data_IF_819303985515
#
_entry.id   IF_819303985515
#
_cell.length_a   1.000
_cell.length_b   1.000
_cell.length_c   1.000
_cell.angle_alpha   90.00
_cell.angle_beta   90.00
_cell.angle_gamma   90.00
#
_symmetry.space_group_name_H-M   'P 1'
#
loop_
_entity.id
_entity.type
_entity.pdbx_description
1 polymer ?
#
# COMPACT_ATOMS: atom_id res chain seq x y z
N UNK A 1 23.60 19.86 -32.63
CA UNK A 1 23.74 20.45 -31.17
C UNK A 1 24.11 18.95 -30.29
N UNK A 2 25.31 18.82 -29.74
CA UNK A 2 25.97 17.51 -29.04
C UNK A 2 25.68 17.97 -27.90
N UNK A 3 24.55 16.87 -27.18
CA UNK A 3 24.53 17.09 -26.13
C UNK A 3 25.48 16.77 -25.09
N UNK A 4 26.05 17.68 -23.89
CA UNK A 4 27.08 17.77 -23.66
C UNK A 4 27.14 16.84 -22.37
N UNK A 5 27.89 15.67 -22.88
CA UNK A 5 28.50 14.49 -21.87
C UNK A 5 28.18 15.29 -20.05
N UNK A 6 26.90 14.53 -19.50
CA UNK A 6 27.07 15.30 -18.11
C UNK A 6 28.42 14.42 -18.08
N UNK A 7 29.21 15.58 -16.91
CA UNK A 7 30.41 14.93 -16.19
C UNK A 7 29.97 13.60 -15.10
N UNK A 8 30.71 12.28 -15.15
CA UNK A 8 30.64 11.44 -14.63
C UNK A 8 30.34 11.66 -13.59
N UNK A 9 30.82 12.32 -12.62
CA UNK A 9 30.55 12.82 -10.78
C UNK A 9 29.81 13.78 -10.63
N UNK A 10 28.98 14.57 -12.01
CA UNK A 10 27.79 14.87 -11.78
C UNK A 10 26.07 13.87 -12.27
N UNK A 11 26.66 12.80 -12.72
CA UNK A 11 25.42 11.94 -13.23
C UNK A 11 25.41 10.52 -11.89
N UNK A 12 27.02 10.50 -11.12
CA UNK A 12 26.33 9.64 -9.54
C UNK A 12 26.14 10.53 -8.57
N UNK A 13 26.16 11.82 -8.25
CA UNK A 13 25.26 12.88 -7.71
C UNK A 13 24.22 13.00 -8.09
N UNK A 14 23.52 13.16 -9.42
CA UNK A 14 22.29 13.18 -9.59
C UNK A 14 21.72 12.08 -9.33
N UNK A 15 21.96 10.61 -9.61
CA UNK A 15 21.51 9.16 -9.20
C UNK A 15 21.50 9.34 -7.51
N UNK A 16 22.14 9.72 -7.32
CA UNK A 16 22.29 9.79 -5.18
C UNK A 16 21.14 10.55 -4.81
N UNK A 17 20.66 11.57 -5.48
CA UNK A 17 20.01 12.69 -4.85
C UNK A 17 18.34 12.07 -5.50
N UNK A 18 18.28 11.43 -6.90
CA UNK A 18 17.57 10.30 -7.34
C UNK A 18 17.33 9.00 -5.98
N UNK A 19 17.88 8.58 -6.14
CA UNK A 19 18.11 7.72 -4.69
C UNK A 19 17.70 8.06 -3.79
N UNK A 20 17.53 9.18 -2.81
CA UNK A 20 17.14 10.11 -1.88
C UNK A 20 15.88 10.17 -1.75
N UNK A 21 15.51 10.99 -3.02
CA UNK A 21 14.08 11.50 -3.24
C UNK A 21 12.91 10.33 -3.19
N UNK A 22 13.04 9.50 -4.72
CA UNK A 22 12.79 8.58 -5.24
C UNK A 22 12.39 7.34 -4.98
N UNK A 23 13.42 7.16 -3.62
CA UNK A 23 13.87 5.26 -3.40
C UNK A 23 14.72 4.61 -4.33
N UNK A 24 14.83 3.36 -3.66
CA UNK A 24 15.14 2.45 -5.08
C UNK A 24 14.35 1.64 -6.10
N UNK A 25 13.98 2.32 -6.67
CA UNK A 25 13.03 1.85 -7.74
C UNK A 25 13.47 1.28 -9.00
N UNK A 26 12.29 0.28 -9.28
CA UNK A 26 12.60 0.25 -10.56
C UNK A 26 12.76 1.01 -12.07
N UNK A 27 13.85 1.00 -12.65
CA UNK A 27 13.92 1.60 -14.25
C UNK A 27 13.28 1.02 -15.16
N UNK A 28 12.14 0.27 -15.39
CA UNK A 28 11.55 -0.55 -16.80
C UNK A 28 11.61 0.33 -17.99
N UNK A 29 12.11 -0.27 -18.86
CA UNK A 29 12.36 0.63 -20.50
C UNK A 29 11.36 -1.01 -21.24
N UNK A 30 10.79 -0.10 -22.02
CA UNK A 30 10.00 -0.41 -23.43
C UNK A 30 8.37 -0.72 -23.28
N UNK A 31 8.08 -1.87 -23.60
CA UNK A 31 6.16 -2.04 -23.51
C UNK A 31 6.10 -2.71 -21.94
N UNK A 32 6.79 -2.74 -21.06
CA UNK A 32 6.40 -2.77 -19.18
C UNK A 32 6.58 -1.45 -18.54
N UNK A 33 7.06 -0.49 -18.88
CA UNK A 33 7.00 0.91 -18.79
C UNK A 33 6.12 1.52 -19.39
N UNK A 34 5.22 0.94 -20.36
CA UNK A 34 4.24 2.06 -21.23
C UNK A 34 3.32 1.20 -20.15
N UNK A 35 3.15 -0.30 -20.07
CA UNK A 35 2.11 -1.28 -19.27
C UNK A 35 1.56 -0.37 -17.61
N UNK A 36 2.61 0.09 -17.35
CA UNK A 36 2.77 0.58 -15.81
C UNK A 36 1.98 1.88 -15.74
N UNK A 37 2.58 2.92 -16.90
CA UNK A 37 2.32 4.43 -17.17
C UNK A 37 0.79 4.09 -17.30
N UNK A 38 0.07 2.91 -18.00
CA UNK A 38 -1.51 3.03 -18.55
C UNK A 38 -1.88 2.55 -17.84
N UNK A 39 -1.64 2.04 -16.41
CA UNK A 39 -2.42 1.63 -15.25
C UNK A 39 -2.08 2.81 -14.07
N UNK A 40 -1.20 3.50 -14.49
CA UNK A 40 -0.85 4.93 -13.41
C UNK A 40 -2.07 5.77 -14.34
N UNK A 41 -2.34 6.01 -15.32
CA UNK A 41 -3.28 7.07 -16.11
C UNK A 41 -4.49 5.82 -15.81
N UNK A 42 -4.68 5.15 -15.66
CA UNK A 42 -6.27 4.39 -15.43
C UNK A 42 -6.66 4.84 -14.12
N UNK A 43 -5.65 5.12 -13.00
CA UNK A 43 -5.87 5.59 -11.50
C UNK A 43 -6.46 6.53 -11.94
N UNK A 44 -5.41 7.55 -12.30
CA UNK A 44 -5.51 8.83 -12.57
C UNK A 44 -6.96 9.38 -12.73
N UNK A 45 -7.03 8.80 -13.63
CA UNK A 45 -8.57 8.66 -14.90
C UNK A 45 -10.24 8.01 -14.35
N UNK A 46 -9.92 7.00 -12.93
CA UNK A 46 -10.69 6.68 -12.35
C UNK A 46 -10.89 7.36 -11.02
N UNK A 47 -9.66 8.41 -10.24
CA UNK A 47 -10.09 9.37 -9.26
C UNK A 47 -10.72 10.47 -10.20
N UNK A 48 -10.19 11.07 -11.40
CA UNK A 48 -10.93 12.13 -12.43
C UNK A 48 -12.89 11.57 -12.44
N UNK A 49 -13.30 10.16 -12.19
CA UNK A 49 -14.16 9.99 -12.46
C UNK A 49 -15.30 10.11 -11.24
N UNK A 50 -14.84 9.66 -10.10
CA UNK A 50 -14.81 10.02 -8.85
C UNK A 50 -14.78 11.36 -8.79
N UNK A 51 -14.02 12.40 -8.90
CA UNK A 51 -14.39 13.56 -8.56
C UNK A 51 -15.94 14.40 -9.21
N UNK A 52 -16.00 13.89 -10.52
CA UNK A 52 -17.43 14.10 -11.20
C UNK A 52 -18.67 13.10 -11.00
N UNK A 53 -18.42 11.57 -10.89
CA UNK A 53 -19.41 10.91 -10.38
C UNK A 53 -19.56 10.76 -8.40
N UNK A 54 -20.88 10.06 -7.97
CA UNK A 54 -20.71 10.30 -6.44
C UNK A 54 -19.89 8.49 -6.57
N UNK A 55 -18.90 8.48 -6.11
CA UNK A 55 -18.27 7.03 -5.85
C UNK A 55 -18.87 6.92 -4.42
N UNK A 56 -19.07 5.53 -3.92
CA UNK A 56 -19.03 5.47 -2.31
C UNK A 56 -17.69 5.26 -1.78
N UNK A 57 -17.19 5.91 -0.96
CA UNK A 57 -16.09 6.31 0.28
C UNK A 57 -15.60 5.22 0.17
N UNK A 58 -15.63 4.29 0.75
CA UNK A 58 -15.60 2.83 0.58
C UNK A 58 -15.10 1.93 -0.28
N UNK A 59 -15.26 2.20 -1.59
CA UNK A 59 -15.09 2.04 -3.26
C UNK A 59 -14.00 2.61 -2.86
N UNK A 60 -14.13 4.20 -3.47
CA UNK A 60 -12.94 5.10 -3.52
C UNK A 60 -11.55 4.21 -3.01
N UNK A 61 -11.66 4.56 -1.32
CA UNK A 61 -10.27 4.54 -0.70
C UNK A 61 -9.80 3.00 -1.26
N UNK A 62 -10.69 1.82 -0.88
CA UNK A 62 -9.75 0.57 -1.27
C UNK A 62 -9.41 0.47 -2.60
N UNK A 63 -10.19 1.09 -3.73
CA UNK A 63 -9.31 0.96 -5.15
C UNK A 63 -8.51 1.82 -5.50
N UNK A 64 -8.20 2.78 -4.54
CA UNK A 64 -6.94 4.09 -4.61
C UNK A 64 -5.96 2.73 -3.68
N UNK A 65 -6.07 2.37 -2.71
CA UNK A 65 -5.02 1.59 -2.15
C UNK A 65 -4.29 0.32 -2.44
N UNK A 66 -5.65 -0.42 -3.63
CA UNK A 66 -5.37 -1.09 -4.37
C UNK A 66 -4.58 -0.73 -5.60
N UNK A 67 -4.74 0.09 -5.96
CA UNK A 67 -4.08 0.60 -7.38
C UNK A 67 -2.67 1.21 -6.89
N UNK A 68 -2.46 1.94 -5.74
CA UNK A 68 -1.24 1.97 -4.90
C UNK A 68 -0.45 0.86 -4.53
N UNK A 69 -0.98 0.12 -4.08
CA UNK A 69 0.05 -1.20 -3.87
C UNK A 69 0.47 -2.18 -5.02
N UNK A 70 -0.30 -2.29 -6.03
CA UNK A 70 -0.73 -2.71 -7.40
C UNK A 70 0.69 -1.93 -8.14
N UNK A 71 1.24 -1.02 -8.08
CA UNK A 71 2.25 -0.16 -8.52
C UNK A 71 3.14 -0.37 -8.07
N UNK A 72 3.30 -0.09 -6.46
CA UNK A 72 4.61 -0.32 -5.79
C UNK A 72 4.99 -1.84 -5.58
N UNK A 73 4.54 -2.74 -5.56
CA UNK A 73 4.84 -3.76 -6.03
C UNK A 73 5.58 -4.25 -6.96
N UNK A 74 5.34 -3.83 -8.57
CA UNK A 74 5.43 -3.55 -9.64
C UNK A 74 7.00 -2.63 -9.61
N UNK A 75 6.51 -1.32 -9.01
CA UNK A 75 7.86 -0.51 -9.31
C UNK A 75 9.02 -0.90 -8.30
N UNK A 76 8.64 -1.07 -7.29
CA UNK A 76 9.99 -1.35 -6.10
C UNK A 76 10.45 -2.72 -6.10
N UNK A 77 11.53 -3.23 -6.24
CA UNK A 77 11.73 -4.32 -5.86
C UNK A 77 12.16 -4.87 -4.12
N UNK A 78 12.03 -6.02 -4.51
CA UNK A 78 12.26 -6.85 -2.70
C UNK A 78 13.34 -6.68 -2.44
N UNK A 79 14.29 -6.20 -3.07
CA UNK A 79 15.86 -6.12 -2.58
C UNK A 79 16.78 -5.90 -3.61
N UNK A 80 17.83 -4.84 -3.51
CA UNK A 80 18.66 -4.39 -4.42
C UNK A 80 19.19 -5.03 -5.57
N UNK A 81 19.54 -6.61 -5.03
CA UNK A 81 20.05 -7.60 -5.90
C UNK A 81 18.65 -7.94 -7.11
N UNK A 82 17.61 -7.05 -6.95
CA UNK A 82 16.78 -7.36 -7.87
C UNK A 82 15.98 -6.53 -8.86
N UNK A 83 16.95 -5.22 -8.65
CA UNK A 83 16.66 -4.22 -9.72
C UNK A 83 15.90 -4.16 -10.79
N UNK A 84 15.62 -3.42 -11.61
CA UNK A 84 15.20 -3.38 -12.72
C UNK A 84 14.15 -4.75 -13.26
N UNK A 85 14.09 -5.96 -12.68
CA UNK A 85 13.69 -7.57 -13.10
C UNK A 85 12.39 -7.64 -12.31
N UNK A 86 11.79 -7.77 -12.76
CA UNK A 86 10.07 -8.34 -12.42
C UNK A 86 10.12 -9.66 -12.22
N UNK A 87 9.82 -9.72 -10.93
CA UNK A 87 10.02 -11.00 -10.04
C UNK A 87 8.34 -11.78 -9.77
N UNK A 88 8.23 -12.93 -9.93
CA UNK A 88 7.43 -13.80 -9.86
C UNK A 88 6.02 -13.01 -8.86
N UNK A 89 7.03 -12.89 -7.67
CA UNK A 89 6.74 -12.81 -6.14
C UNK A 89 5.69 -11.11 -6.30
N UNK A 90 6.45 -10.58 -7.05
CA UNK A 90 6.31 -9.24 -7.58
C UNK A 90 4.52 -9.58 -7.98
N UNK A 91 4.34 -10.17 -9.14
CA UNK A 91 3.15 -10.34 -9.49
C UNK A 91 2.26 -10.57 -8.85
N UNK A 92 2.33 -11.66 -7.92
CA UNK A 92 1.80 -12.35 -6.79
C UNK A 92 1.05 -11.32 -5.77
N UNK A 93 2.15 -10.56 -5.35
CA UNK A 93 1.70 -9.01 -4.41
C UNK A 93 1.07 -8.14 -4.87
N UNK A 94 1.07 -7.86 -6.50
CA UNK A 94 -0.05 -6.95 -6.99
C UNK A 94 -0.66 -8.01 -7.11
N UNK A 95 -1.31 -8.72 -7.66
CA UNK A 95 -2.71 -9.22 -7.80
C UNK A 95 -3.38 -9.78 -6.48
N UNK A 96 -2.54 -9.91 -5.26
CA UNK A 96 -3.55 -10.06 -4.44
C UNK A 96 -3.65 -9.05 -3.95
N UNK A 97 -3.28 -7.94 -4.03
CA UNK A 97 -3.83 -6.38 -3.51
C UNK A 97 -4.99 -6.26 -4.53
N UNK A 98 -5.28 -6.70 -5.78
CA UNK A 98 -6.15 -6.82 -6.35
C UNK A 98 -7.55 -7.57 -5.64
N UNK A 99 -7.12 -8.84 -5.29
CA UNK A 99 -8.13 -9.68 -5.03
C UNK A 99 -8.66 -9.21 -3.77
N UNK A 100 -7.87 -8.83 -2.66
CA UNK A 100 -8.72 -8.12 -1.35
C UNK A 100 -9.31 -7.53 -1.32
N UNK A 101 -9.09 -5.98 -2.66
CA UNK A 101 -9.95 -5.11 -3.04
C UNK A 101 -11.44 -5.22 -3.59
N UNK A 102 -11.43 -6.92 -4.53
CA UNK A 102 -12.00 -7.16 -4.95
C UNK A 102 -13.33 -7.64 -3.80
N UNK A 103 -12.89 -8.57 -2.75
CA UNK A 103 -13.34 -9.18 -2.15
C UNK A 103 -14.19 -8.11 -1.22
N UNK A 104 -13.51 -7.01 -0.66
CA UNK A 104 -14.29 -5.96 0.31
C UNK A 104 -15.02 -5.15 -0.92
N UNK A 105 -14.99 -5.10 -1.74
CA UNK A 105 -16.32 -4.55 -2.55
C UNK A 105 -17.54 -5.48 -3.24
N UNK A 106 -17.19 -6.65 -3.08
CA UNK A 106 -17.94 -7.39 -3.41
C UNK A 106 -18.94 -7.76 -2.38
N UNK A 107 -18.29 -7.98 -0.74
CA UNK A 107 -19.32 -7.73 0.19
C UNK A 107 -20.38 -6.72 0.07
N UNK A 108 -20.56 -5.98 -0.27
CA UNK A 108 -21.15 -5.12 -0.39
C UNK A 108 -21.67 -4.03 0.78
N UNK A 109 -22.76 -3.54 1.31
CA UNK A 109 -23.44 -3.16 2.43
C UNK A 109 -22.88 -3.96 3.67
N UNK A 110 -23.12 -5.26 3.75
CA UNK A 110 -22.90 -6.18 4.66
C UNK A 110 -21.04 -6.07 5.01
N UNK A 111 -20.32 -5.87 4.78
CA UNK A 111 -19.17 -5.55 4.49
C UNK A 111 -18.67 -4.68 5.58
N UNK A 112 -19.16 -3.68 5.66
CA UNK A 112 -19.06 -2.45 6.59
C UNK A 112 -19.52 -3.02 7.96
N UNK A 113 -21.24 -3.70 7.89
CA UNK A 113 -21.44 -4.25 9.07
C UNK A 113 -21.33 -4.83 10.20
N UNK A 114 -20.32 -6.16 9.91
CA UNK A 114 -19.85 -6.76 10.79
C UNK A 114 -18.32 -6.71 11.03
N UNK A 115 -17.85 -5.43 10.98
CA UNK A 115 -16.45 -4.83 11.56
C UNK A 115 -16.11 -5.59 12.87
N UNK A 116 -17.37 -5.59 13.62
CA UNK A 116 -17.43 -6.35 15.00
C UNK A 116 -17.23 -7.52 15.28
N UNK A 117 -17.26 -8.39 14.03
CA UNK A 117 -17.33 -9.74 14.55
C UNK A 117 -17.28 -10.06 13.06
N UNK A 118 -15.88 -10.50 12.38
CA UNK A 118 -15.51 -10.60 11.25
C UNK A 118 -15.40 -11.91 10.95
N UNK A 119 -15.89 -12.35 9.61
CA UNK A 119 -15.59 -13.77 9.40
C UNK A 119 -14.27 -14.17 9.07
N UNK A 120 -14.19 -15.54 8.99
CA UNK A 120 -12.63 -15.86 9.50
C UNK A 120 -12.24 -15.75 7.85
N UNK A 121 -12.96 -15.37 6.72
CA UNK A 121 -12.41 -14.77 5.52
C UNK A 121 -11.98 -13.84 5.30
N UNK A 122 -12.77 -12.77 6.12
CA UNK A 122 -12.42 -11.11 6.23
C UNK A 122 -11.30 -11.22 6.91
N UNK A 123 -11.12 -12.04 8.06
CA UNK A 123 -10.02 -11.88 8.45
C UNK A 123 -8.55 -12.13 8.17
N UNK A 124 -8.80 -13.13 6.89
CA UNK A 124 -7.83 -13.63 5.89
C UNK A 124 -7.49 -12.76 5.44
N UNK A 125 -8.61 -12.04 4.41
CA UNK A 125 -7.97 -10.99 3.30
C UNK A 125 -7.75 -9.41 3.96
N UNK A 126 -8.11 -9.33 5.39
CA UNK A 126 -7.22 -8.16 6.03
C UNK A 126 -5.94 -8.35 6.71
N UNK A 127 -5.94 -9.50 6.98
CA UNK A 127 -4.66 -9.91 7.78
C UNK A 127 -3.90 -9.58 6.38
N UNK A 128 -3.98 -10.58 5.21
CA UNK A 128 -3.13 -10.39 4.34
C UNK A 128 -3.15 -8.88 3.67
N UNK A 129 -3.72 -7.67 3.88
CA UNK A 129 -3.66 -6.62 3.58
C UNK A 129 -2.72 -5.70 4.21
N UNK A 130 -3.05 -5.99 5.43
CA UNK A 130 -1.66 -5.40 6.36
C UNK A 130 -0.40 -5.79 6.34
N UNK A 131 -0.37 -7.00 6.62
CA UNK A 131 0.75 -8.08 5.58
C UNK A 131 1.49 -7.42 4.23
N UNK A 132 0.33 -7.06 3.41
CA UNK A 132 1.00 -6.30 2.10
C UNK A 132 1.37 -4.84 2.47
N UNK A 133 0.69 -4.12 3.05
CA UNK A 133 1.15 -3.06 3.47
C UNK A 133 2.33 -2.43 3.93
N UNK A 134 2.67 -3.63 5.43
CA UNK A 134 3.60 -3.69 5.79
C UNK A 134 5.13 -3.94 4.74
N UNK A 135 4.52 -4.81 3.91
CA UNK A 135 5.44 -4.91 3.01
C UNK A 135 5.91 -3.87 1.88
N UNK A 136 5.13 -3.53 2.00
CA UNK A 136 5.37 -2.10 0.21
C UNK A 136 5.44 -0.88 1.75
N UNK A 137 5.44 -0.91 2.69
CA UNK A 137 6.33 -0.06 3.33
C UNK A 137 7.56 -0.06 3.69
N UNK A 138 8.54 -1.35 3.83
CA UNK A 138 9.69 -1.99 4.00
C UNK A 138 10.39 -1.60 2.60
N UNK A 139 9.41 -1.49 1.44
CA UNK A 139 10.08 -1.79 -0.02
C UNK A 139 10.40 0.19 -0.19
N UNK A 140 9.45 0.70 -0.15
CA UNK A 140 9.18 2.27 -0.26
C UNK A 140 10.12 3.25 0.76
N UNK A 141 9.97 2.95 2.29
CA UNK A 141 10.56 3.58 3.23
C UNK A 141 11.50 2.91 4.08
N UNK A 142 11.87 1.51 3.78
CA UNK A 142 12.67 0.96 4.67
C UNK A 142 12.46 0.18 5.78
N UNK A 143 13.53 0.01 6.99
CA UNK A 143 12.96 -0.58 7.57
C UNK A 143 12.82 0.33 8.99
N UNK A 144 12.92 1.35 9.50
CA UNK A 144 12.62 2.00 10.22
C UNK A 144 11.31 2.25 10.87
N UNK A 145 10.65 2.77 9.57
CA UNK A 145 9.02 2.85 9.45
C UNK A 145 8.15 1.31 9.74
N UNK A 146 8.86 0.33 9.05
CA UNK A 146 8.35 -0.69 9.34
C UNK A 146 8.30 -1.27 10.91
N UNK A 147 9.13 -0.70 11.23
CA UNK A 147 9.71 -1.59 12.66
C UNK A 147 9.02 -0.88 13.53
N UNK A 148 8.56 0.71 13.44
CA UNK A 148 8.13 1.51 14.34
C UNK A 148 6.29 1.13 14.27
N UNK A 149 5.55 0.62 12.75
CA UNK A 149 4.28 0.29 12.79
C UNK A 149 4.18 -1.37 13.52
N UNK A 150 5.21 -2.15 13.14
CA UNK A 150 5.18 -3.50 13.59
C UNK A 150 5.16 -3.37 15.51
N UNK A 151 6.22 -2.51 15.84
CA UNK A 151 5.87 -2.44 17.42
C UNK A 151 4.56 -1.72 17.85
N UNK A 152 3.58 -0.82 17.20
CA UNK A 152 2.45 -0.41 17.80
C UNK A 152 1.30 -1.27 16.90
N UNK A 153 1.58 -2.29 16.19
CA UNK A 153 0.37 -3.29 16.34
C UNK A 153 0.89 -4.39 17.05
N UNK A 154 2.11 -4.80 17.66
CA UNK A 154 2.12 -5.37 18.52
C UNK A 154 1.37 -5.00 19.92
N UNK A 155 1.85 -3.44 20.13
CA UNK A 155 1.33 -3.23 21.39
C UNK A 155 0.02 -2.75 21.60
N UNK A 156 -0.87 -3.16 20.09
CA UNK A 156 -2.33 -3.28 20.02
C UNK A 156 -2.79 -4.65 20.13
N UNK A 157 -1.94 -5.66 19.95
CA UNK A 157 -2.08 -7.46 20.24
C UNK A 157 -2.18 -7.55 21.74
N UNK A 158 -1.04 -7.08 22.21
CA UNK A 158 -0.03 -7.53 23.49
C UNK A 158 0.13 -6.89 25.00
N UNK A 159 -1.22 -5.53 24.70
CA UNK A 159 -1.01 -4.44 25.54
C UNK A 159 -1.61 -5.03 27.14
N UNK A 160 -2.12 -6.17 27.08
CA UNK A 160 -2.80 -6.88 27.98
C UNK A 160 -1.63 -7.68 28.87
N UNK A 161 -0.51 -7.88 28.69
CA UNK A 161 0.54 -8.55 28.77
C UNK A 161 1.76 -7.39 29.65
N UNK A 162 1.74 -5.98 29.18
CA UNK A 162 2.30 -4.82 29.84
C UNK A 162 2.28 -4.58 30.73
N UNK A 163 3.13 -4.14 32.04
CA UNK A 163 2.92 -3.05 32.94
C UNK A 163 2.42 -2.29 33.28
N UNK A 164 1.63 -1.61 34.15
CA UNK A 164 1.22 -0.22 34.32
C UNK A 164 2.36 0.89 34.42
N UNK A 165 2.00 1.80 33.77
CA UNK A 165 0.91 2.53 32.77
C UNK A 165 0.38 2.23 31.65
N UNK A 166 1.10 1.14 30.91
CA UNK A 166 1.65 0.58 29.80
C UNK A 166 0.06 -0.47 29.25
N UNK A 167 -0.40 -0.63 30.33
CA UNK A 167 -1.24 -2.13 29.76
C UNK A 167 -2.88 -1.82 29.51
N UNK A 168 -3.36 -2.14 28.43
CA UNK A 168 -4.15 -1.97 28.47
C UNK A 168 -5.33 -3.61 27.83
N UNK A 169 -6.80 -3.93 27.54
CA UNK A 169 -6.99 -4.45 27.49
C UNK A 169 -6.43 -5.78 26.51
N UNK A 170 -5.97 -5.49 25.75
CA UNK A 170 -5.16 -6.01 24.13
C UNK A 170 -6.41 -6.01 23.27
N UNK A 171 -6.14 -6.29 22.40
CA UNK A 171 -7.33 -6.60 20.91
C UNK A 171 -6.76 -7.78 20.39
N UNK A 172 -8.24 -8.72 20.08
CA UNK A 172 -8.00 -9.88 19.40
C UNK A 172 -7.71 -10.03 17.75
N UNK A 173 -7.35 -10.74 17.22
CA UNK A 173 -6.82 -10.56 15.90
C UNK A 173 -7.67 -10.33 14.98
N UNK A 174 -8.75 -10.84 15.15
CA UNK A 174 -10.77 -10.69 14.31
C UNK A 174 -10.84 -9.18 14.80
N UNK A 175 -10.79 -8.27 15.94
CA UNK A 175 -11.42 -7.00 16.50
C UNK A 175 -10.33 -6.11 15.96
N UNK A 176 -8.96 -6.51 15.65
CA UNK A 176 -7.54 -5.32 15.15
C UNK A 176 -8.23 -5.59 13.41
N UNK A 177 -8.14 -6.45 12.96
CA UNK A 177 -8.38 -7.22 11.22
C UNK A 177 -9.79 -6.29 10.97
N UNK A 178 -10.83 -6.65 11.92
CA UNK A 178 -12.29 -5.51 11.33
C UNK A 178 -11.80 -4.46 11.71
N UNK A 179 -11.50 -3.32 12.54
CA UNK A 179 -11.24 -2.01 12.45
C UNK A 179 -10.08 -1.67 11.62
N UNK A 180 -8.94 -2.52 11.01
CA UNK A 180 -8.20 -2.04 10.15
C UNK A 180 -8.55 -2.20 8.59
N UNK A 181 -9.47 -2.90 8.52
CA UNK A 181 -9.43 -3.13 6.96
C UNK A 181 -10.97 -2.71 6.77
N UNK A 182 -12.31 -3.28 7.72
CA UNK A 182 -13.71 -3.17 7.63
C UNK A 182 -14.03 -1.82 7.84
N UNK A 183 -13.08 -0.68 8.91
CA UNK A 183 -13.87 0.66 8.55
C UNK A 183 -12.83 1.89 7.94
N UNK A 184 -13.59 2.82 8.10
CA UNK A 184 -12.83 4.04 7.60
C UNK A 184 -12.60 4.94 8.29
N UNK A 185 -11.58 4.16 9.60
CA UNK A 185 -11.31 4.91 10.86
C UNK A 185 -10.11 4.18 10.92
N UNK A 186 -9.37 3.12 10.17
CA UNK A 186 -8.45 2.17 10.13
C UNK A 186 -7.47 2.38 9.13
N UNK A 187 -7.26 1.39 7.88
CA UNK A 187 -6.02 1.52 7.16
C UNK A 187 -6.92 2.62 5.91
N UNK A 188 -8.09 2.73 5.81
CA UNK A 188 -9.08 3.61 4.86
C UNK A 188 -9.57 5.00 5.58
N UNK A 189 -8.35 5.31 6.58
CA UNK A 189 -8.56 6.27 7.41
C UNK A 189 -8.79 7.89 6.89
N UNK A 190 -8.51 8.86 7.89
CA UNK A 190 -8.07 10.28 6.77
C UNK A 190 -6.78 10.50 5.93
N UNK A 191 -5.90 9.84 6.66
CA UNK A 191 -4.69 9.77 5.65
C UNK A 191 -4.71 8.99 3.85
N UNK A 192 -5.38 7.81 3.73
CA UNK A 192 -5.78 7.46 2.29
C UNK A 192 -6.85 8.43 2.24
N UNK A 193 -8.19 9.07 2.52
CA UNK A 193 -8.70 10.08 2.30
C UNK A 193 -8.35 11.33 1.78
N UNK A 194 -6.93 11.75 2.09
CA UNK A 194 -6.50 12.81 1.70
C UNK A 194 -5.64 12.49 0.41
N UNK A 195 -5.16 11.46 0.26
CA UNK A 195 -4.60 10.67 -0.72
C UNK A 195 -5.58 10.55 -1.79
N UNK A 196 -6.28 9.64 -1.34
CA UNK A 196 -7.43 9.79 -2.62
C UNK A 196 -8.24 10.49 -3.12
N UNK A 197 -8.15 11.94 -2.18
CA UNK A 197 -8.46 13.39 -2.96
C UNK A 197 -8.08 14.20 -3.50
N UNK A 198 -6.98 14.37 -3.23
CA UNK A 198 -5.94 15.32 -3.49
C UNK A 198 -4.95 15.22 -3.36
N UNK A 199 -3.81 13.63 -3.38
CA UNK A 199 -2.99 13.78 -4.14
C UNK A 199 -2.77 12.71 -5.49
N UNK A 200 -3.05 12.64 -6.54
CA UNK A 200 -3.61 11.68 -8.07
C UNK A 200 -2.13 11.54 -8.68
#
# INVERSE_FOLDING_TARGET
>A
MSQSAIDSATQEKLDALIKQEEGDSNNYKGMFAIFLTLVAVGMSLFHLYAAYSIVPTQVLRTVHVSFVLFLVFLSFPLMARYKNRLMWWDIIFALASIAIAYYAISGGDDFGDRNTAPNPTDVLFGSALILLILEAVRRTNGMILLTVTVLFLLYALFGDSLPAPWTHKGYSVDRLVGFMYMTLEGIYGTAVDVSATLII
#
